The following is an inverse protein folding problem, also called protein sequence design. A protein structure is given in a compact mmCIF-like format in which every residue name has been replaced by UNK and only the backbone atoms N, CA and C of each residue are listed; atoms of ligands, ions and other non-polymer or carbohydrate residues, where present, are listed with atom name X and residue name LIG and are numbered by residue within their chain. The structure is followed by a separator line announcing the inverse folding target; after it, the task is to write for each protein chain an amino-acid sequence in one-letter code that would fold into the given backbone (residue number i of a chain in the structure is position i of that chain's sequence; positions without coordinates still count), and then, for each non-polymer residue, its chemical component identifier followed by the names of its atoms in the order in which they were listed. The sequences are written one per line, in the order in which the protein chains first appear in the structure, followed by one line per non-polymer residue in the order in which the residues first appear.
data_IF_453753316296
#
_entry.id   IF_453753316296
#
_cell.length_a   1.000
_cell.length_b   1.000
_cell.length_c   1.000
_cell.angle_alpha   90.00
_cell.angle_beta   90.00
_cell.angle_gamma   90.00
#
_symmetry.space_group_name_H-M   'P 1'
#
loop_
_entity.id
_entity.type
_entity.pdbx_description
1 polymer ?
#
# COMPACT_ATOMS: atom_id res chain seq x y z
N UNK A 1 -5.12 1.27 12.97
CA UNK A 1 -4.83 1.31 11.85
C UNK A 1 -4.03 0.22 10.94
N UNK A 2 -4.07 -0.19 9.43
CA UNK A 2 -3.44 -0.68 8.77
C UNK A 2 -2.96 -0.31 7.54
N UNK A 3 -1.55 -0.74 7.73
CA UNK A 3 -0.81 0.07 6.41
C UNK A 3 -0.62 -1.02 5.87
N UNK A 4 -0.49 -0.95 4.39
CA UNK A 4 0.02 -1.94 3.42
C UNK A 4 1.32 -1.79 2.80
N UNK A 5 2.54 -2.08 2.75
CA UNK A 5 3.88 -1.59 2.15
C UNK A 5 4.42 -2.82 1.23
N UNK A 6 4.46 -2.04 -0.11
CA UNK A 6 5.76 -3.47 -0.58
C UNK A 6 6.88 -2.84 -0.68
N UNK A 7 8.20 -4.13 -0.50
CA UNK A 7 8.99 -4.11 -0.39
C UNK A 7 9.42 -3.88 -1.75
N UNK A 8 11.13 -3.75 -2.27
CA UNK A 8 12.33 -3.76 -3.29
C UNK A 8 12.83 -4.91 -3.34
N UNK A 9 12.97 -5.86 -2.06
CA UNK A 9 12.95 -7.14 -1.53
C UNK A 9 11.48 -8.12 -2.15
N UNK A 10 10.38 -7.53 -2.38
CA UNK A 10 9.49 -8.10 -3.34
C UNK A 10 8.68 -8.47 -2.13
N UNK A 11 8.81 -8.21 -0.50
CA UNK A 11 7.66 -8.44 0.32
C UNK A 11 6.22 -7.63 -0.10
N UNK A 12 5.09 -7.94 0.38
CA UNK A 12 3.84 -7.58 1.07
C UNK A 12 4.43 -7.49 2.25
N UNK A 13 3.74 -6.48 3.16
CA UNK A 13 3.61 -6.43 4.92
C UNK A 13 2.42 -5.46 4.93
N UNK A 14 1.64 -6.41 5.76
CA UNK A 14 0.87 -5.40 6.36
C UNK A 14 1.57 -5.13 7.74
N UNK A 15 0.51 -4.08 8.49
CA UNK A 15 1.48 -3.53 9.69
C UNK A 15 -0.06 -3.22 10.11
N UNK A 16 -0.22 -3.22 11.76
CA UNK A 16 -0.78 -2.70 12.50
C UNK A 16 -0.49 -1.83 13.25
N UNK A 17 -1.14 -0.40 13.03
CA UNK A 17 -0.67 0.99 13.97
C UNK A 17 -1.46 0.98 15.07
N UNK A 18 -1.27 0.52 16.19
CA UNK A 18 -2.18 0.46 17.16
C UNK A 18 -2.29 2.18 17.84
N UNK A 19 -3.51 2.80 17.85
CA UNK A 19 -3.60 4.00 18.12
C UNK A 19 -3.76 4.61 19.49
N UNK A 20 -3.62 3.87 20.43
CA UNK A 20 -3.91 4.20 21.54
C UNK A 20 -2.33 4.07 22.38
N UNK A 21 -2.22 5.67 23.04
CA UNK A 21 -0.81 6.18 23.87
C UNK A 21 0.46 6.68 22.67
N UNK A 22 0.92 7.30 23.28
CA UNK A 22 2.17 8.18 22.63
C UNK A 22 3.40 7.89 22.32
N UNK A 23 2.72 6.46 21.75
CA UNK A 23 4.29 5.54 21.43
C UNK A 23 3.26 4.85 19.76
N UNK A 24 3.14 5.75 18.63
CA UNK A 24 2.65 4.83 17.55
C UNK A 24 3.79 4.33 16.84
N UNK A 25 3.87 2.54 17.52
CA UNK A 25 4.75 1.55 17.07
C UNK A 25 3.98 0.93 15.97
N UNK A 26 4.29 0.69 15.21
CA UNK A 26 3.61 -0.37 13.65
C UNK A 26 4.10 -1.96 14.29
N UNK A 27 3.36 -2.84 14.60
CA UNK A 27 3.60 -4.20 15.04
C UNK A 27 3.62 -4.99 13.35
N UNK A 28 4.18 -5.95 12.85
CA UNK A 28 3.90 -6.43 11.88
C UNK A 28 2.72 -7.36 11.77
N UNK A 29 1.65 -7.30 11.16
CA UNK A 29 0.79 -8.00 11.43
C UNK A 29 0.95 -9.92 10.97
N UNK A 30 1.17 -9.52 9.03
CA UNK A 30 1.69 -10.45 8.23
C UNK A 30 2.26 -10.12 7.35
N UNK A 31 3.17 -10.73 6.78
CA UNK A 31 4.09 -10.39 5.35
C UNK A 31 3.85 -11.73 4.29
N UNK A 32 4.26 -11.35 3.12
CA UNK A 32 4.05 -12.30 2.03
C UNK A 32 5.36 -12.10 0.86
N UNK A 33 6.01 -13.13 0.24
CA UNK A 33 7.20 -12.70 -0.67
C UNK A 33 6.27 -13.09 -2.05
N UNK A 34 6.50 -12.23 -3.12
CA UNK A 34 6.17 -12.37 -4.20
C UNK A 34 7.35 -11.73 -5.22
N UNK A 35 7.24 -12.99 -6.28
CA UNK A 35 8.09 -12.71 -7.23
C UNK A 35 7.62 -11.37 -8.60
N UNK A 36 6.32 -11.11 -8.55
CA UNK A 36 5.96 -10.11 -9.26
C UNK A 36 4.61 -9.74 -8.14
N UNK A 37 4.45 -8.52 -7.68
CA UNK A 37 3.73 -8.24 -7.12
C UNK A 37 2.53 -7.01 -8.10
N UNK A 38 1.10 -7.97 -8.36
CA UNK A 38 0.64 -7.49 -9.27
C UNK A 38 -1.07 -6.59 -8.33
N UNK A 39 -0.91 -5.39 -8.07
CA UNK A 39 -2.38 -5.02 -7.09
C UNK A 39 -2.95 -4.61 -8.64
N UNK A 40 -4.52 -5.00 -9.49
CA UNK A 40 -5.81 -4.85 -10.01
C UNK A 40 -7.12 -4.42 -8.95
N UNK A 41 -6.99 -3.20 -9.36
CA UNK A 41 -9.14 -2.94 -8.99
C UNK A 41 -8.33 -2.34 -7.62
N UNK A 42 -7.68 -1.59 -7.31
CA UNK A 42 -7.45 -0.90 -6.46
C UNK A 42 -8.47 0.14 -6.49
N UNK A 43 -9.10 1.20 -5.05
CA UNK A 43 -9.69 2.09 -5.05
C UNK A 43 -8.42 3.25 -4.10
N UNK A 44 -8.58 4.63 -5.05
CA UNK A 44 -7.57 4.97 -4.23
C UNK A 44 -8.34 6.77 -3.84
N UNK A 45 -9.58 6.57 -3.72
CA UNK A 45 -10.38 7.87 -3.06
C UNK A 45 -9.59 8.83 -2.60
N UNK A 46 -9.64 10.27 -2.78
CA UNK A 46 -9.02 11.20 -2.72
C UNK A 46 -7.69 11.25 -2.30
N UNK A 47 -6.76 10.37 -3.24
CA UNK A 47 -5.15 10.38 -3.17
C UNK A 47 -5.08 11.97 -3.60
N UNK A 48 -3.91 12.50 -3.31
CA UNK A 48 -3.31 14.16 -3.40
C UNK A 48 -1.73 13.81 -4.12
N UNK A 49 -1.67 15.13 -4.93
CA UNK A 49 -0.43 14.59 -5.63
C UNK A 49 0.04 14.19 -6.01
N UNK A 50 -1.06 13.27 -7.24
CA UNK A 50 -0.57 12.28 -7.66
C UNK A 50 -0.03 13.01 -8.95
N UNK A 51 1.28 12.69 -10.00
CA UNK A 51 1.89 13.30 -10.84
C UNK A 51 1.03 12.83 -12.39
N UNK A 52 1.02 13.23 -13.37
CA UNK A 52 0.85 12.52 -14.45
C UNK A 52 0.93 10.88 -14.95
N UNK A 53 2.20 10.76 -14.51
CA UNK A 53 2.90 9.61 -14.58
C UNK A 53 1.92 8.47 -13.71
N UNK A 54 1.72 8.66 -12.35
CA UNK A 54 0.98 7.94 -11.40
C UNK A 54 -0.26 7.52 -11.97
N UNK A 55 -1.05 8.70 -12.58
CA UNK A 55 -2.34 8.32 -12.95
C UNK A 55 -2.23 7.36 -14.07
N UNK A 56 -1.50 7.50 -14.99
CA UNK A 56 -0.98 6.56 -15.99
C UNK A 56 -0.90 5.19 -15.65
N UNK A 57 0.18 4.70 -14.87
CA UNK A 57 0.36 3.97 -14.21
C UNK A 57 -0.55 2.85 -13.45
N UNK A 58 -1.52 4.16 -12.60
CA UNK A 58 -2.90 3.24 -11.87
C UNK A 58 -3.63 3.15 -12.48
N UNK A 59 -4.27 3.89 -13.93
CA UNK A 59 -5.10 3.57 -14.81
C UNK A 59 -5.06 2.01 -15.52
N UNK A 60 -3.46 1.76 -15.86
CA UNK A 60 -2.94 0.50 -16.72
C UNK A 60 -3.40 -0.71 -15.79
N UNK A 61 -3.58 -0.15 -14.40
CA UNK A 61 -3.98 -1.51 -13.27
C UNK A 61 -5.12 -1.44 -12.95
N UNK A 62 -6.00 -0.79 -13.64
CA UNK A 62 -7.83 -0.55 -13.41
C UNK A 62 -7.89 -0.46 -12.06
N UNK A 63 -7.15 0.55 -11.55
CA UNK A 63 -7.09 1.78 -10.67
C UNK A 63 -8.28 3.18 -10.53
N UNK A 64 -9.06 2.36 -9.73
CA UNK A 64 -9.97 4.08 -9.49
C UNK A 64 -9.41 4.76 -8.90
N UNK A 65 -9.47 5.88 -8.89
CA UNK A 65 -9.29 7.59 -8.10
C UNK A 65 -9.90 8.15 -7.59
#
# INVERSE_FOLDING_TARGET
VYIVTGGEDGSVRQWYVNKDGDKRKPILDWSSSHDVLNVSNASFAGAKDLIPLDIKLLKQREASL
#
